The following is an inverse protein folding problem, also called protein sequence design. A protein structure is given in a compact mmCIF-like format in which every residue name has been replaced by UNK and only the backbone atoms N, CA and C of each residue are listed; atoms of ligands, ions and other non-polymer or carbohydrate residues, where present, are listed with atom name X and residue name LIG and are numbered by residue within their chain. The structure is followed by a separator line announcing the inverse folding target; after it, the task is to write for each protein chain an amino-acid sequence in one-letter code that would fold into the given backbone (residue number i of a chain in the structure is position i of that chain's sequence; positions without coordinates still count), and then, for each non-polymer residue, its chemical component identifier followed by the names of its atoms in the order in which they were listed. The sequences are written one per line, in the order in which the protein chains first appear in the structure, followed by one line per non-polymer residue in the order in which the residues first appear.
data_IF_885121051322
#
_entry.id   IF_885121051322
#
_cell.length_a   1.000
_cell.length_b   1.000
_cell.length_c   1.000
_cell.angle_alpha   90.00
_cell.angle_beta   90.00
_cell.angle_gamma   90.00
#
_symmetry.space_group_name_H-M   'P 1'
#
loop_
_entity.id
_entity.type
_entity.pdbx_description
1 polymer ?
#
# COMPACT_ATOMS: atom_id res chain seq x y z
N UNK A 1 14.89 -14.76 11.13
CA UNK A 1 14.33 -14.51 9.57
C UNK A 1 13.88 -13.58 9.36
N UNK A 2 14.30 -13.12 7.88
CA UNK A 2 14.10 -11.17 7.96
C UNK A 2 12.98 -11.13 8.09
N UNK A 3 11.94 -11.97 7.18
CA UNK A 3 10.44 -11.19 7.36
C UNK A 3 10.06 -11.78 8.79
N UNK A 4 10.48 -11.91 9.51
CA UNK A 4 9.74 -11.75 10.77
C UNK A 4 10.30 -10.65 11.70
N UNK A 5 11.34 -10.10 10.85
CA UNK A 5 12.00 -8.90 11.77
C UNK A 5 11.12 -7.94 11.18
N UNK A 6 10.99 -7.67 9.96
CA UNK A 6 10.06 -6.33 9.18
C UNK A 6 9.03 -6.82 9.95
N UNK A 7 8.30 -7.77 10.02
CA UNK A 7 6.69 -8.10 10.54
C UNK A 7 6.53 -7.16 11.85
N UNK A 8 7.71 -7.85 12.48
CA UNK A 8 7.64 -6.98 14.03
C UNK A 8 7.74 -5.49 13.81
N UNK A 9 8.84 -5.24 13.29
CA UNK A 9 8.74 -3.74 13.18
C UNK A 9 7.17 -2.87 13.04
N UNK A 10 6.78 -3.17 12.07
CA UNK A 10 5.42 -3.40 11.60
C UNK A 10 4.61 -3.10 12.28
N UNK A 11 4.27 -4.15 13.06
CA UNK A 11 3.56 -4.27 14.31
C UNK A 11 3.58 -3.44 15.25
N UNK A 12 5.29 -2.81 15.55
CA UNK A 12 5.56 -1.84 16.84
C UNK A 12 5.07 -0.24 16.32
N UNK A 13 5.09 0.01 14.61
CA UNK A 13 4.82 1.02 14.15
C UNK A 13 3.35 0.97 14.12
N UNK A 14 2.39 -0.12 14.28
CA UNK A 14 0.96 -0.12 14.02
C UNK A 14 0.70 0.38 15.77
N UNK A 15 1.66 -0.30 16.56
CA UNK A 15 1.11 0.30 17.89
C UNK A 15 1.36 1.21 17.89
N UNK A 16 2.20 2.44 17.57
CA UNK A 16 2.21 3.85 17.33
C UNK A 16 1.22 4.16 16.70
N UNK A 17 0.49 3.90 16.20
CA UNK A 17 -0.47 4.18 15.30
C UNK A 17 -1.82 5.06 16.54
N UNK A 18 -1.84 4.26 17.36
CA UNK A 18 -3.20 4.94 18.56
C UNK A 18 -2.16 6.87 18.71
N UNK A 19 -1.58 7.04 18.39
CA UNK A 19 -1.06 8.35 19.02
C UNK A 19 -0.85 9.29 17.25
N UNK A 20 -1.26 8.37 16.52
CA UNK A 20 -1.56 8.50 14.93
C UNK A 20 -0.13 8.62 14.27
N UNK A 21 0.31 8.44 13.25
CA UNK A 21 1.85 8.62 12.29
C UNK A 21 2.56 9.84 12.20
N UNK A 22 3.50 9.48 12.09
CA UNK A 22 4.46 11.05 11.56
C UNK A 22 4.30 11.28 10.68
N UNK A 23 4.44 12.47 10.25
CA UNK A 23 4.55 13.08 8.63
C UNK A 23 5.75 12.38 8.39
N UNK A 24 5.83 12.17 6.63
CA UNK A 24 6.63 11.16 6.40
C UNK A 24 6.35 9.76 6.55
N UNK A 25 6.30 9.30 7.12
CA UNK A 25 6.24 7.67 7.64
C UNK A 25 4.58 6.91 7.04
N UNK A 26 4.98 6.03 7.01
CA UNK A 26 4.38 5.05 5.60
C UNK A 26 4.09 3.61 7.06
N UNK A 27 2.69 3.80 7.17
CA UNK A 27 2.33 2.50 8.41
C UNK A 27 1.77 1.14 7.57
N UNK A 28 1.99 0.30 8.19
CA UNK A 28 1.78 -0.90 7.15
C UNK A 28 1.21 -1.74 8.17
N UNK A 29 -0.17 -2.21 8.16
CA UNK A 29 -0.68 -2.90 8.88
C UNK A 29 -1.53 -4.28 8.03
N UNK A 30 -1.20 -5.37 8.46
CA UNK A 30 -1.86 -7.07 8.01
C UNK A 30 -2.00 -7.69 8.91
N UNK A 31 -2.95 -8.63 8.58
CA UNK A 31 -3.05 -9.75 9.95
C UNK A 31 -2.31 -11.20 9.78
N UNK A 32 -1.91 -11.69 8.57
CA UNK A 32 -1.26 -12.71 8.09
C UNK A 32 0.20 -12.59 8.43
N UNK A 33 1.20 -11.30 8.66
CA UNK A 33 2.20 -11.04 8.58
C UNK A 33 2.95 -10.51 6.98
N UNK A 34 4.12 -10.38 7.15
CA UNK A 34 4.66 -9.56 5.70
C UNK A 34 5.51 -10.95 5.64
N UNK A 35 5.73 -11.15 3.86
CA UNK A 35 6.64 -12.28 3.85
C UNK A 35 7.78 -11.31 2.69
N UNK A 36 8.96 -11.30 3.12
CA UNK A 36 9.74 -10.69 1.89
C UNK A 36 10.79 -11.36 1.19
N UNK A 37 10.55 -10.95 -0.03
CA UNK A 37 10.91 -12.30 -1.29
C UNK A 37 12.29 -11.19 -1.66
N UNK A 38 13.75 -11.06 -1.37
CA UNK A 38 14.56 -10.52 -1.58
C UNK A 38 15.32 -10.88 -2.63
N UNK A 39 14.91 -11.78 -3.72
CA UNK A 39 15.74 -11.77 -5.06
C UNK A 39 14.67 -11.56 -5.99
N UNK A 40 13.46 -11.60 -6.05
CA UNK A 40 12.17 -11.14 -6.63
C UNK A 40 12.33 -9.56 -6.21
N UNK A 41 12.71 -8.89 -4.97
CA UNK A 41 12.42 -7.25 -4.65
C UNK A 41 10.96 -7.07 -4.67
N UNK A 42 10.10 -7.81 -3.79
CA UNK A 42 9.24 -7.73 -3.20
C UNK A 42 8.73 -8.48 -1.93
N UNK A 43 7.56 -7.18 -1.22
CA UNK A 43 7.35 -7.85 -0.18
C UNK A 43 5.84 -8.54 -0.56
N UNK A 44 5.36 -9.21 0.37
CA UNK A 44 3.96 -9.49 0.02
C UNK A 44 3.23 -9.72 1.60
N UNK A 45 2.43 -8.92 1.78
CA UNK A 45 1.46 -8.38 2.61
C UNK A 45 0.21 -9.93 2.25
N UNK A 46 -1.05 -10.06 3.33
CA UNK A 46 -1.52 -10.70 3.24
C UNK A 46 -2.95 -10.29 4.35
N UNK A 47 -4.16 -10.49 4.05
CA UNK A 47 -5.49 -10.16 4.81
C UNK A 47 -5.09 -8.97 5.41
N UNK A 48 -6.54 -7.96 4.70
CA UNK A 48 -6.59 -7.30 5.87
C UNK A 48 -5.35 -6.22 5.65
N UNK A 49 -4.88 -5.93 4.44
CA UNK A 49 -3.62 -4.94 4.53
C UNK A 49 -4.20 -3.78 4.49
N UNK A 50 -3.57 -2.95 5.10
CA UNK A 50 -3.66 -1.62 4.94
C UNK A 50 -2.25 -0.89 4.70
N UNK A 51 -2.23 0.25 4.49
CA UNK A 51 -0.99 0.92 3.59
C UNK A 51 -1.45 2.63 4.03
N UNK A 52 -0.91 3.41 4.91
CA UNK A 52 -0.60 4.95 5.44
C UNK A 52 0.32 5.67 4.98
N UNK A 53 0.07 6.68 4.11
CA UNK A 53 1.17 7.12 3.42
C UNK A 53 0.76 8.77 3.50
N UNK A 54 1.48 9.72 3.73
CA UNK A 54 1.23 11.12 3.62
C UNK A 54 0.44 11.15 2.56
N UNK A 55 0.58 10.54 1.16
CA UNK A 55 -0.09 10.68 0.35
C UNK A 55 -1.03 9.91 -0.21
N UNK A 56 -1.13 8.58 0.19
CA UNK A 56 -2.59 7.77 0.15
C UNK A 56 -2.71 6.81 1.16
N UNK A 57 -3.89 6.27 0.94
CA UNK A 57 -4.38 5.43 1.53
C UNK A 57 -4.71 4.30 0.95
N UNK A 58 -4.23 2.89 1.17
CA UNK A 58 -4.52 1.66 0.40
C UNK A 58 -4.72 0.50 1.11
N UNK A 59 -6.06 -0.19 0.86
CA UNK A 59 -6.66 -1.05 1.66
C UNK A 59 -7.16 -2.49 0.49
N UNK A 60 -6.21 -3.89 1.07
CA UNK A 60 -6.86 -4.84 0.18
C UNK A 60 -6.81 -6.23 0.61
N UNK A 61 -6.82 -7.07 0.23
CA UNK A 61 -6.59 -8.47 1.15
C UNK A 61 -5.22 -8.92 0.64
N UNK A 62 -4.67 -8.51 -0.40
CA UNK A 62 -3.01 -9.24 -0.96
C UNK A 62 -2.57 -7.78 -1.51
N UNK A 63 -1.36 -7.47 -0.75
CA UNK A 63 -0.66 -6.65 -1.21
C UNK A 63 1.10 -6.64 -1.98
N UNK A 64 1.66 -6.62 -2.85
CA UNK A 64 2.94 -6.89 -3.00
C UNK A 64 3.01 -5.34 -3.26
N UNK A 65 4.19 -5.35 -2.73
CA UNK A 65 4.75 -4.15 -2.63
C UNK A 65 6.78 -4.19 -3.34
N UNK A 66 6.92 -3.94 -4.42
CA UNK A 66 7.76 -4.04 -5.38
C UNK A 66 8.92 -2.81 -4.86
N UNK A 67 10.10 -3.37 -4.51
CA UNK A 67 11.16 -2.57 -4.10
C UNK A 67 12.33 -2.24 -5.22
N UNK A 68 13.22 -1.38 -5.49
CA UNK A 68 14.67 -1.68 -6.25
C UNK A 68 15.91 -2.01 -5.81
N UNK A 69 15.98 -0.82 -4.29
CA UNK A 69 17.46 -0.97 -4.15
C UNK A 69 17.61 -1.52 -2.57
N UNK A 70 16.55 -1.42 -1.95
CA UNK A 70 16.38 -1.52 -0.63
C UNK A 70 14.95 -1.48 -0.19
N UNK A 71 14.41 -2.08 0.62
CA UNK A 71 13.26 -1.96 1.43
C UNK A 71 12.25 -0.81 1.00
N UNK A 72 13.33 0.05 1.64
CA UNK A 72 12.24 1.54 1.47
C UNK A 72 12.43 2.04 0.04
N UNK A 73 12.91 1.42 -1.04
CA UNK A 73 12.93 1.95 -2.46
C UNK A 73 11.53 1.69 -2.92
N UNK A 74 10.49 2.28 -2.53
CA UNK A 74 9.54 1.27 -3.30
C UNK A 74 9.04 1.79 -4.37
N UNK A 75 9.20 0.80 -5.71
CA UNK A 75 8.46 1.58 -7.03
C UNK A 75 7.50 0.98 -7.36
N UNK A 76 6.64 -0.22 -6.85
CA UNK A 76 5.32 -0.42 -7.42
C UNK A 76 4.03 -0.92 -6.54
N UNK A 77 2.77 -0.83 -6.06
CA UNK A 77 2.28 -1.36 -5.35
C UNK A 77 1.39 -2.47 -6.22
N UNK A 78 0.95 -3.53 -5.97
CA UNK A 78 -0.03 -4.24 -6.63
C UNK A 78 -0.89 -5.05 -5.87
N UNK A 79 -2.38 -4.85 -5.80
CA UNK A 79 -2.82 -4.91 -4.33
C UNK A 79 -4.16 -5.78 -5.29
N UNK A 80 -4.65 -6.48 -4.54
CA UNK A 80 -5.66 -8.11 -5.22
C UNK A 80 -6.74 -7.69 -4.28
N UNK A 81 -7.98 -7.74 -4.41
CA UNK A 81 -9.32 -8.22 -3.44
C UNK A 81 -9.52 -7.13 -2.81
N UNK A 82 -10.57 -6.93 -3.21
CA UNK A 82 -11.82 -5.52 -2.25
C UNK A 82 -10.94 -4.28 -2.10
N UNK A 83 -10.25 -4.08 -2.77
CA UNK A 83 -8.92 -2.88 -2.96
C UNK A 83 -9.98 -1.51 -3.06
N UNK A 84 -9.70 -0.88 -2.23
CA UNK A 84 -9.54 0.36 -2.06
C UNK A 84 -8.44 1.82 -1.63
N UNK A 85 -8.67 2.39 -2.59
CA UNK A 85 -7.50 3.57 -2.47
C UNK A 85 -7.97 5.16 -2.47
N UNK A 86 -7.66 5.83 -1.75
CA UNK A 86 -7.53 7.07 -1.52
C UNK A 86 -6.39 7.99 -1.54
N UNK A 87 -6.26 8.82 -2.59
CA UNK A 87 -5.47 10.04 -2.55
C UNK A 87 -5.97 11.29 -2.78
N UNK A 88 -5.52 12.00 -1.48
CA UNK A 88 -5.84 13.43 -1.03
C UNK A 88 -5.49 14.11 -1.90
N UNK A 89 -3.47 13.77 -2.15
CA UNK A 89 -2.79 14.41 -3.14
C UNK A 89 -2.90 14.60 -4.81
N UNK A 90 -3.56 13.95 -5.05
CA UNK A 90 -3.72 13.40 -6.39
C UNK A 90 -5.29 13.88 -6.73
N UNK A 91 -5.91 14.24 -5.52
CA UNK A 91 -7.32 14.06 -5.67
C UNK A 91 -8.25 12.77 -6.02
N UNK A 92 -7.87 11.04 -6.05
CA UNK A 92 -8.08 9.91 -6.66
C UNK A 92 -9.20 9.24 -5.76
N UNK A 93 -10.11 8.91 -6.03
CA UNK A 93 -10.72 7.18 -5.02
C UNK A 93 -10.66 6.66 -6.18
N UNK A 94 -10.25 5.06 -5.80
CA UNK A 94 -10.51 3.76 -6.79
C UNK A 94 -10.78 2.59 -5.40
N UNK A 95 -11.67 2.24 -6.03
CA UNK A 95 -12.27 0.49 -5.73
C UNK A 95 -12.57 -0.39 -6.92
N UNK A 96 -12.20 -1.79 -6.60
CA UNK A 96 -12.16 -2.69 -7.32
C UNK A 96 -11.42 -4.11 -7.38
N UNK A 97 -11.16 -4.40 -7.92
CA UNK A 97 -10.64 -6.16 -7.66
C UNK A 97 -9.30 -6.12 -7.57
N UNK A 98 -8.56 -5.63 -8.49
CA UNK A 98 -6.83 -5.11 -8.64
C UNK A 98 -6.99 -3.47 -8.96
N UNK A 99 -5.65 -3.29 -7.99
CA UNK A 99 -5.29 -1.75 -7.97
C UNK A 99 -3.44 -1.75 -8.34
N UNK A 100 -3.01 -1.21 -9.26
CA UNK A 100 -1.74 -1.46 -9.62
C UNK A 100 -0.81 -0.04 -10.05
N UNK A 101 -0.55 0.43 -8.72
CA UNK A 101 0.65 1.77 -8.49
C UNK A 101 1.59 2.22 -8.65
N UNK A 102 2.06 2.16 -9.94
CA UNK A 102 3.69 2.79 -10.02
C UNK A 102 3.77 4.00 -9.77
N UNK A 103 4.60 4.05 -8.64
CA UNK A 103 4.51 5.03 -7.59
C UNK A 103 5.24 5.84 -8.55
N UNK A 104 6.96 5.36 -8.79
CA UNK A 104 8.02 6.41 -9.59
C UNK A 104 7.51 6.78 -11.13
N UNK A 105 6.16 6.11 -11.57
CA UNK A 105 5.53 6.61 -13.34
C UNK A 105 4.51 7.84 -12.93
N UNK A 106 3.98 7.44 -10.89
CA UNK A 106 2.52 7.93 -11.10
C UNK A 106 1.72 7.72 -11.77
N UNK A 107 1.68 6.56 -11.99
CA UNK A 107 0.29 6.17 -12.94
C UNK A 107 -0.51 5.10 -11.98
N UNK A 108 -1.60 5.33 -12.00
CA UNK A 108 -2.67 3.99 -11.50
C UNK A 108 -3.43 3.62 -12.39
N UNK A 109 -3.73 2.45 -12.31
CA UNK A 109 -4.78 1.21 -13.05
C UNK A 109 -5.76 0.29 -11.98
N UNK A 110 -6.63 0.98 -11.78
CA UNK A 110 -8.10 -0.25 -11.43
C UNK A 110 -8.48 -1.00 -12.44
N UNK A 111 -8.59 -2.14 -11.69
CA UNK A 111 -8.83 -3.44 -13.04
C UNK A 111 -9.86 -4.11 -12.27
N UNK A 112 -11.09 -4.88 -12.77
CA UNK A 112 -12.25 -5.20 -12.09
C UNK A 112 -13.36 -5.24 -12.91
N UNK A 113 -14.17 -6.37 -13.08
CA UNK A 113 -15.54 -5.68 -13.52
C UNK A 113 -16.66 -5.20 -12.74
N UNK A 114 -15.90 -4.68 -10.91
CA UNK A 114 -16.91 -3.23 -10.83
C UNK A 114 -16.05 -2.38 -10.25
N UNK A 115 -14.74 -1.92 -11.48
CA UNK A 115 -14.09 -0.96 -10.45
C UNK A 115 -14.69 0.32 -10.93
N UNK A 116 -13.76 0.87 -10.10
CA UNK A 116 -14.75 2.36 -10.28
C UNK A 116 -13.01 3.30 -9.98
N UNK A 117 -13.16 4.36 -10.59
CA UNK A 117 -11.93 5.51 -10.54
C UNK A 117 -12.91 6.80 -10.22
N UNK A 118 -12.92 7.92 -9.45
CA UNK A 118 -12.96 8.73 -9.08
C UNK A 118 -11.80 9.95 -9.56
N UNK A 119 -12.24 10.71 -10.12
CA UNK A 119 -11.06 11.80 -10.58
C UNK A 119 -11.58 13.25 -10.06
N UNK A 120 -11.28 13.64 -8.65
CA UNK A 120 -12.35 14.79 -7.74
C UNK A 120 -11.82 15.67 -9.20
N UNK A 121 -12.32 17.31 -8.97
CA UNK A 121 -12.04 18.09 -9.66
C UNK A 121 -11.52 19.08 -9.06
N UNK A 122 -10.58 19.65 -8.86
CA UNK A 122 -9.47 20.30 -8.14
C UNK A 122 -10.28 21.35 -8.33
N UNK A 123 -10.29 22.22 -7.70
CA UNK A 123 -11.25 23.01 -7.89
C UNK A 123 -10.90 24.36 -7.05
N UNK A 124 -10.38 24.23 -7.50
CA UNK A 124 -9.64 24.83 -7.31
C UNK A 124 -10.36 25.80 -6.85
#
# INVERSE_FOLDING_TARGET
MIKYVIFYILIFANYNFALGRNAGETEITTEDGIEVFQEEKYYLLKKNVEILSDEFQLNGQIVKIFFEKDLYDVKELIATDDVKFISDNYNIKGNGDKLEFNIKKEKISVIGENSELFLGTTKM
#
